data_IF_893317429751
#
_entry.id   IF_893317429751
#
_cell.length_a   1.000
_cell.length_b   1.000
_cell.length_c   1.000
_cell.angle_alpha   90.00
_cell.angle_beta   90.00
_cell.angle_gamma   90.00
#
_symmetry.space_group_name_H-M   'P 1'
#
loop_
_entity.id
_entity.type
_entity.pdbx_description
1 polymer ?
#
# COMPACT_ATOMS: atom_id res chain seq x y z
N UNK A 1 27.65 -65.20 47.78
CA UNK A 1 26.27 -64.71 48.13
C UNK A 1 27.14 -63.45 49.16
N UNK A 2 26.86 -62.07 48.15
CA UNK A 2 27.64 -60.60 49.07
C UNK A 2 26.67 -59.81 48.74
N UNK A 3 25.59 -60.08 49.82
CA UNK A 3 24.38 -59.45 49.87
C UNK A 3 24.83 -57.82 50.55
N UNK A 4 25.41 -57.99 51.09
CA UNK A 4 26.38 -56.41 52.17
C UNK A 4 26.91 -55.26 51.23
N UNK A 5 26.61 -55.39 49.63
CA UNK A 5 27.28 -54.30 48.65
C UNK A 5 26.34 -52.92 48.37
N UNK A 6 25.12 -54.41 48.30
CA UNK A 6 23.64 -53.31 47.68
C UNK A 6 22.54 -52.44 48.96
N UNK A 7 22.71 -52.66 50.21
CA UNK A 7 21.82 -52.32 51.46
C UNK A 7 23.44 -51.55 52.11
N UNK A 8 24.64 -51.28 51.62
CA UNK A 8 25.33 -50.30 52.84
C UNK A 8 25.32 -50.72 54.00
N UNK A 9 25.58 -51.94 54.26
CA UNK A 9 25.73 -52.65 55.55
C UNK A 9 25.06 -52.30 56.72
N UNK A 10 23.99 -51.75 56.18
CA UNK A 10 22.27 -51.55 56.72
C UNK A 10 21.92 -53.00 56.85
N UNK A 11 21.31 -53.24 58.14
CA UNK A 11 20.30 -54.22 58.64
C UNK A 11 18.66 -53.83 57.90
N UNK A 12 18.17 -54.03 56.69
CA UNK A 12 17.14 -53.78 56.38
C UNK A 12 16.00 -54.19 57.49
N UNK A 13 14.92 -53.34 57.44
CA UNK A 13 13.84 -53.52 58.63
C UNK A 13 13.14 -54.77 58.80
N UNK A 14 12.33 -55.36 59.80
CA UNK A 14 11.97 -56.36 59.60
C UNK A 14 11.08 -56.74 58.97
N UNK A 15 10.29 -55.77 58.17
CA UNK A 15 8.98 -54.98 57.32
C UNK A 15 9.48 -55.80 55.96
N UNK A 16 10.47 -56.02 55.47
CA UNK A 16 11.26 -56.28 54.28
C UNK A 16 11.64 -57.60 53.80
N UNK A 17 12.46 -57.98 55.09
CA UNK A 17 12.20 -59.65 55.24
C UNK A 17 11.31 -60.71 55.48
N UNK A 18 10.09 -60.24 55.93
CA UNK A 18 9.14 -60.62 56.44
C UNK A 18 7.88 -60.07 55.03
N UNK A 19 8.10 -60.61 53.97
CA UNK A 19 7.14 -59.78 53.24
C UNK A 19 5.35 -60.28 53.53
N UNK A 20 5.37 -58.73 53.87
CA UNK A 20 3.55 -58.63 53.76
C UNK A 20 3.77 -57.80 52.47
N UNK A 21 2.80 -58.76 51.53
CA UNK A 21 2.37 -58.20 50.40
C UNK A 21 2.02 -57.15 50.20
N UNK A 22 2.21 -55.90 50.04
CA UNK A 22 1.87 -54.45 50.10
C UNK A 22 0.83 -54.95 48.78
N UNK A 23 -0.20 -54.99 48.73
CA UNK A 23 -0.66 -55.16 47.55
C UNK A 23 -0.64 -53.85 46.59
N UNK A 24 -0.12 -54.17 45.30
CA UNK A 24 0.18 -52.70 44.65
C UNK A 24 -1.33 -52.59 44.28
N UNK A 25 -1.83 -51.14 44.59
CA UNK A 25 -3.09 -51.05 43.86
C UNK A 25 -2.65 -50.49 42.52
N UNK A 26 -3.58 -51.17 41.24
CA UNK A 26 -3.46 -50.58 40.19
C UNK A 26 -4.03 -49.17 40.41
N UNK A 27 -3.15 -48.03 40.55
CA UNK A 27 -3.49 -46.60 40.78
C UNK A 27 -2.91 -46.27 39.33
N UNK A 28 -3.65 -46.45 38.83
CA UNK A 28 -3.09 -46.29 36.93
C UNK A 28 -4.54 -45.77 36.52
N UNK A 29 -4.70 -44.33 36.23
CA UNK A 29 -5.86 -43.82 35.54
C UNK A 29 -5.13 -43.99 33.27
N UNK A 30 -5.95 -44.87 32.78
CA UNK A 30 -5.81 -45.32 31.22
C UNK A 30 -6.49 -43.69 30.64
N UNK A 31 -7.23 -42.97 30.77
CA UNK A 31 -7.77 -41.88 30.50
C UNK A 31 -6.88 -40.78 30.42
N UNK A 32 -6.23 -40.24 31.72
CA UNK A 32 -4.99 -39.23 31.96
C UNK A 32 -3.69 -39.66 31.70
N UNK A 33 -3.41 -41.09 31.80
CA UNK A 33 -2.06 -41.26 31.65
C UNK A 33 -1.07 -40.65 32.76
N UNK A 34 -1.97 -40.63 33.95
CA UNK A 34 -1.51 -40.48 35.54
C UNK A 34 -1.79 -41.22 36.68
N UNK A 35 -0.89 -41.51 37.59
CA UNK A 35 -1.27 -42.54 38.61
C UNK A 35 -2.94 -41.78 39.01
N UNK A 36 -3.70 -42.56 39.67
CA UNK A 36 -5.05 -42.14 40.17
C UNK A 36 -4.88 -41.29 41.18
N UNK A 37 -4.50 -41.51 41.89
CA UNK A 37 -3.89 -40.86 43.51
C UNK A 37 -3.30 -39.63 43.09
N UNK A 38 -2.84 -39.49 41.87
CA UNK A 38 -1.86 -37.99 41.90
C UNK A 38 -2.58 -37.17 40.27
N UNK A 39 -4.15 -37.93 40.27
CA UNK A 39 -4.41 -37.26 39.38
C UNK A 39 -5.60 -36.09 39.21
N UNK A 40 -5.01 -34.39 38.32
CA UNK A 40 -6.06 -33.58 39.58
C UNK A 40 -7.44 -33.41 38.70
N UNK A 41 -7.45 -34.17 37.43
CA UNK A 41 -8.71 -34.72 36.71
C UNK A 41 -9.70 -35.19 37.67
N UNK A 42 -9.03 -36.12 38.21
CA UNK A 42 -10.26 -37.29 38.70
C UNK A 42 -10.06 -37.10 40.68
N UNK A 43 -9.25 -36.34 40.87
CA UNK A 43 -9.11 -36.27 42.27
C UNK A 43 -8.95 -34.26 42.46
N UNK A 44 -10.31 -33.90 42.54
CA UNK A 44 -10.30 -31.91 43.08
C UNK A 44 -9.49 -31.45 43.96
N UNK A 45 -9.04 -32.25 44.76
CA UNK A 45 -8.29 -32.37 46.07
C UNK A 45 -6.68 -31.89 46.10
N UNK A 46 -6.46 -32.30 45.15
CA UNK A 46 -5.09 -32.12 44.70
C UNK A 46 -4.96 -30.77 44.08
N UNK A 47 -5.67 -30.50 43.80
CA UNK A 47 -5.24 -28.79 42.72
C UNK A 47 -6.50 -27.99 42.77
N UNK A 48 -6.57 -27.39 43.90
CA UNK A 48 -7.94 -26.43 43.76
C UNK A 48 -8.42 -25.58 43.00
N UNK A 49 -9.71 -26.04 41.93
CA UNK A 49 -9.64 -24.38 41.29
C UNK A 49 -9.29 -23.24 41.25
N UNK A 50 -8.49 -22.56 40.77
CA UNK A 50 -8.55 -21.02 41.22
C UNK A 50 -9.62 -20.33 40.85
N UNK A 51 -9.57 -19.00 41.38
CA UNK A 51 -10.95 -18.29 40.79
C UNK A 51 -10.31 -17.50 39.65
N UNK A 52 -11.82 -18.16 38.56
CA UNK A 52 -11.57 -17.30 37.68
C UNK A 52 -12.02 -16.28 37.21
N UNK A 53 -11.80 -15.25 36.15
CA UNK A 53 -11.64 -13.83 36.48
C UNK A 53 -12.67 -13.82 34.83
N UNK A 54 -12.90 -14.70 34.15
CA UNK A 54 -13.49 -14.82 32.19
C UNK A 54 -12.77 -14.32 31.78
N UNK A 55 -13.27 -13.58 30.14
CA UNK A 55 -12.63 -13.35 29.34
C UNK A 55 -12.25 -11.61 29.45
N UNK A 56 -11.03 -11.05 28.72
CA UNK A 56 -10.44 -10.06 29.05
C UNK A 56 -11.46 -9.19 27.63
N UNK A 57 -11.86 -8.40 27.41
CA UNK A 57 -12.48 -7.93 26.27
C UNK A 57 -11.15 -6.60 25.54
N UNK A 58 -10.98 -5.86 26.35
CA UNK A 58 -9.70 -5.11 25.94
C UNK A 58 -8.30 -6.14 25.69
N UNK A 59 -8.24 -7.48 26.33
CA UNK A 59 -6.72 -7.84 25.83
C UNK A 59 -7.14 -8.91 24.91
N UNK A 60 -8.58 -9.41 24.35
CA UNK A 60 -8.93 -10.29 23.80
C UNK A 60 -8.35 -12.13 24.07
N UNK A 61 -8.23 -12.17 25.64
CA UNK A 61 -7.68 -13.45 26.07
C UNK A 61 -8.64 -13.60 27.32
N UNK A 62 -8.97 -14.93 27.68
CA UNK A 62 -9.36 -15.49 29.16
C UNK A 62 -8.17 -15.53 30.12
N UNK A 63 -8.71 -15.35 31.37
CA UNK A 63 -7.82 -15.35 32.41
C UNK A 63 -6.35 -14.33 32.14
N UNK A 64 -6.97 -12.92 31.77
CA UNK A 64 -6.09 -12.10 31.29
C UNK A 64 -5.15 -11.73 32.48
N UNK A 65 -3.90 -12.37 32.12
CA UNK A 65 -2.49 -12.07 33.34
C UNK A 65 -1.58 -10.63 33.37
N UNK A 66 -2.51 -9.58 32.86
CA UNK A 66 -2.17 -8.76 32.46
C UNK A 66 -2.89 -7.31 33.01
N UNK A 67 -4.40 -7.98 33.62
CA UNK A 67 -5.13 -7.20 34.50
C UNK A 67 -5.37 -7.78 35.56
N UNK A 68 -4.82 -8.95 35.83
CA UNK A 68 -4.92 -9.74 36.73
C UNK A 68 -3.43 -10.30 36.86
N UNK A 69 -2.60 -9.66 37.85
CA UNK A 69 -1.59 -10.21 38.04
C UNK A 69 -0.95 -11.33 38.71
N UNK A 70 -1.84 -11.89 39.43
CA UNK A 70 -2.22 -12.58 40.08
C UNK A 70 -2.54 -14.23 39.36
N UNK A 71 -2.51 -14.21 38.38
CA UNK A 71 -2.49 -15.32 37.51
C UNK A 71 -1.48 -15.57 37.58
N UNK A 72 -0.16 -14.79 37.35
CA UNK A 72 1.32 -15.26 37.01
C UNK A 72 2.14 -16.59 37.58
N UNK A 73 2.24 -17.43 37.51
CA UNK A 73 2.72 -18.30 37.92
C UNK A 73 4.29 -18.21 37.88
N UNK A 74 4.84 -16.93 38.41
CA UNK A 74 5.90 -16.50 38.20
C UNK A 74 6.79 -16.80 39.64
N UNK A 75 8.30 -16.83 40.22
CA UNK A 75 8.75 -16.47 41.46
C UNK A 75 8.86 -15.12 41.63
N UNK A 76 8.49 -14.48 42.47
CA UNK A 76 8.47 -13.69 43.01
C UNK A 76 7.23 -12.44 42.90
N UNK A 77 7.47 -11.40 42.59
CA UNK A 77 6.29 -10.09 41.81
C UNK A 77 6.55 -10.09 40.20
N UNK A 78 5.18 -10.43 39.70
CA UNK A 78 5.10 -10.31 38.36
C UNK A 78 4.63 -8.63 38.35
N UNK A 79 6.04 -8.53 36.60
CA UNK A 79 6.01 -7.41 36.27
C UNK A 79 5.61 -7.55 35.06
N UNK A 80 4.52 -6.45 34.60
CA UNK A 80 3.75 -5.90 34.18
C UNK A 80 4.69 -5.43 32.73
N UNK A 81 4.35 -5.65 31.65
CA UNK A 81 4.84 -5.07 30.52
C UNK A 81 5.35 -3.60 30.60
N UNK A 82 6.14 -3.17 30.08
CA UNK A 82 6.56 -1.55 30.02
C UNK A 82 5.95 -1.14 29.29
N UNK A 83 5.20 -1.33 27.86
CA UNK A 83 4.70 -0.96 27.01
C UNK A 83 3.23 -1.00 26.89
N UNK A 84 2.51 -0.26 26.15
CA UNK A 84 1.02 -0.72 25.95
C UNK A 84 0.72 -1.79 24.82
N UNK A 85 0.28 -2.90 25.67
CA UNK A 85 -0.40 -4.27 24.81
C UNK A 85 -1.17 -3.82 23.91
N UNK A 86 -1.71 -3.42 23.91
CA UNK A 86 -3.16 -3.05 23.15
C UNK A 86 -2.80 -2.47 21.74
N UNK A 87 -2.05 -1.11 21.83
CA UNK A 87 -1.61 -0.93 20.52
C UNK A 87 -0.43 -1.65 19.83
N UNK A 88 0.40 -2.47 20.36
CA UNK A 88 0.56 -3.67 20.13
C UNK A 88 0.01 -4.71 19.03
N UNK A 89 -1.15 -5.25 19.70
CA UNK A 89 -2.12 -6.07 18.99
C UNK A 89 -2.32 -5.07 17.76
N UNK A 90 -2.73 -3.99 17.85
CA UNK A 90 -3.54 -3.33 16.20
C UNK A 90 -2.35 -3.35 15.44
N UNK A 91 -1.36 -3.56 15.55
CA UNK A 91 -0.33 -3.01 14.36
C UNK A 91 -0.62 -4.27 13.09
N UNK A 92 -0.87 -5.34 13.67
CA UNK A 92 -0.82 -6.72 12.93
C UNK A 92 -2.35 -7.30 13.02
N UNK A 93 -2.74 -7.78 11.42
CA UNK A 93 -3.92 -8.74 11.69
C UNK A 93 -3.49 -10.02 12.33
N UNK A 94 -4.15 -10.64 13.36
CA UNK A 94 -3.73 -11.59 14.09
C UNK A 94 -5.51 -12.73 14.36
N UNK A 95 -5.22 -13.37 14.40
CA UNK A 95 -6.49 -14.12 14.60
C UNK A 95 -6.95 -14.16 15.91
N UNK A 96 -8.26 -13.58 16.19
CA UNK A 96 -8.96 -12.96 17.60
C UNK A 96 -9.22 -14.27 18.19
N UNK A 97 -8.86 -14.42 19.46
CA UNK A 97 -9.63 -15.57 20.69
C UNK A 97 -10.94 -15.52 20.90
N UNK A 98 -11.72 -16.59 20.49
CA UNK A 98 -13.30 -16.00 20.91
C UNK A 98 -13.69 -16.57 22.40
N UNK A 99 -14.33 -15.61 23.20
CA UNK A 99 -15.02 -15.60 24.55
C UNK A 99 -15.29 -16.88 25.00
N UNK A 100 -16.13 -17.92 23.99
CA UNK A 100 -16.08 -18.98 23.98
C UNK A 100 -15.95 -19.99 24.22
N UNK A 101 -14.27 -19.82 23.76
CA UNK A 101 -13.86 -20.85 24.06
C UNK A 101 -12.90 -21.50 24.93
N UNK A 102 -13.43 -22.68 25.72
CA UNK A 102 -12.61 -23.12 26.80
C UNK A 102 -11.50 -23.94 27.46
N UNK A 103 -10.48 -23.85 25.91
CA UNK A 103 -9.08 -24.69 25.92
C UNK A 103 -8.17 -24.06 27.16
N UNK A 104 -8.52 -22.99 27.61
CA UNK A 104 -7.81 -22.98 28.78
C UNK A 104 -8.06 -23.31 29.79
N UNK A 105 -9.07 -23.70 29.54
CA UNK A 105 -9.73 -24.64 31.05
C UNK A 105 -8.76 -26.42 30.97
N UNK A 106 -8.81 -27.07 29.96
CA UNK A 106 -8.07 -28.15 29.44
C UNK A 106 -6.59 -27.98 30.00
N UNK A 107 -6.19 -28.86 30.83
CA UNK A 107 -5.03 -29.35 31.55
C UNK A 107 -4.47 -30.09 30.95
N UNK A 108 -2.95 -30.23 31.25
CA UNK A 108 -1.78 -31.55 30.37
C UNK A 108 -1.44 -31.69 31.65
N UNK A 109 -1.59 -33.14 32.07
CA UNK A 109 -0.47 -33.51 33.45
C UNK A 109 0.46 -34.37 32.65
N UNK A 110 1.59 -33.97 33.51
CA UNK A 110 2.82 -35.40 33.21
C UNK A 110 2.61 -36.21 34.25
N UNK A 111 3.28 -37.63 34.21
CA UNK A 111 2.90 -38.58 35.54
C UNK A 111 3.97 -38.24 36.23
N UNK A 112 5.42 -37.65 35.66
CA UNK A 112 6.76 -37.40 36.18
C UNK A 112 7.24 -36.29 35.89
N UNK A 113 8.02 -35.93 36.65
CA UNK A 113 9.09 -34.59 35.56
C UNK A 113 9.84 -35.18 34.43
N UNK A 114 10.70 -36.53 34.93
CA UNK A 114 11.28 -37.08 34.51
C UNK A 114 10.99 -37.50 32.96
N UNK A 115 9.36 -37.67 33.03
CA UNK A 115 8.52 -37.22 31.77
C UNK A 115 8.81 -36.44 30.80
N UNK A 116 9.02 -35.33 31.38
CA UNK A 116 8.82 -34.07 30.56
C UNK A 116 10.16 -33.95 29.97
N UNK A 117 11.35 -34.23 30.44
CA UNK A 117 12.45 -34.96 30.21
C UNK A 117 12.94 -35.81 28.89
N UNK A 118 12.13 -36.68 29.06
CA UNK A 118 11.99 -37.92 28.02
C UNK A 118 11.37 -37.78 26.65
N UNK A 119 10.54 -37.21 27.14
CA UNK A 119 9.44 -36.34 25.56
C UNK A 119 10.03 -34.74 25.29
N UNK A 120 11.22 -34.86 25.79
CA UNK A 120 12.04 -33.25 24.89
C UNK A 120 11.28 -32.18 24.98
N UNK A 121 10.25 -32.37 25.89
CA UNK A 121 9.88 -30.83 26.46
C UNK A 121 10.84 -29.55 26.88
N UNK A 122 11.08 -28.75 26.17
CA UNK A 122 11.57 -27.71 26.81
C UNK A 122 10.92 -26.40 27.66
N UNK A 123 11.36 -25.30 28.04
CA UNK A 123 10.63 -24.39 28.95
C UNK A 123 11.67 -23.39 29.11
N UNK A 124 11.43 -22.15 28.29
CA UNK A 124 12.26 -20.87 28.45
C UNK A 124 11.16 -19.95 28.93
N UNK A 125 11.52 -19.02 29.67
CA UNK A 125 11.28 -17.61 29.71
C UNK A 125 10.46 -16.62 28.88
N UNK A 126 9.71 -16.32 29.12
CA UNK A 126 8.99 -15.41 28.52
C UNK A 126 9.48 -14.13 28.25
N UNK A 127 9.96 -13.16 27.65
CA UNK A 127 10.84 -12.07 27.51
C UNK A 127 10.51 -11.15 26.89
N UNK A 128 10.15 -9.79 27.32
CA UNK A 128 10.27 -8.86 26.60
C UNK A 128 11.34 -8.09 25.69
N UNK A 129 11.39 -8.22 24.19
CA UNK A 129 12.63 -7.44 23.62
C UNK A 129 12.31 -6.66 22.48
N UNK A 130 13.32 -5.51 22.52
CA UNK A 130 12.62 -4.82 20.98
C UNK A 130 12.29 -5.71 19.63
N UNK A 131 11.34 -5.73 18.76
CA UNK A 131 11.33 -5.99 17.59
C UNK A 131 11.52 -5.00 16.80
N UNK A 132 12.37 -5.03 15.13
CA UNK A 132 12.08 -4.25 14.70
C UNK A 132 11.04 -4.74 13.53
N UNK A 133 10.48 -4.30 12.44
CA UNK A 133 9.48 -4.68 11.80
C UNK A 133 10.12 -3.79 10.35
N UNK A 134 10.47 -4.80 9.04
CA UNK A 134 10.88 -4.17 8.42
C UNK A 134 9.78 -4.96 7.11
N UNK A 135 9.30 -3.95 6.42
CA UNK A 135 8.47 -4.45 5.58
C UNK A 135 9.50 -3.69 3.93
N UNK A 136 9.53 -5.05 3.12
CA UNK A 136 10.25 -4.83 2.31
C UNK A 136 9.85 -4.55 0.61
N UNK A 137 9.72 -3.64 -0.01
CA UNK A 137 9.16 -4.07 -1.22
C UNK A 137 9.74 -3.24 -2.11
N UNK A 138 9.50 -3.65 -3.39
CA UNK A 138 9.78 -2.42 -4.80
C UNK A 138 9.21 -1.18 -4.77
N UNK A 139 10.11 -0.20 -5.05
CA UNK A 139 10.12 1.18 -5.17
C UNK A 139 10.61 1.07 -6.91
N UNK A 140 9.72 2.60 -7.74
CA UNK A 140 10.17 2.59 -8.63
C UNK A 140 10.41 4.73 -8.89
N UNK A 141 11.44 5.30 -9.48
CA UNK A 141 11.58 6.36 -9.31
C UNK A 141 10.80 6.75 -10.40
N UNK A 142 9.75 7.75 -10.47
CA UNK A 142 9.15 8.27 -11.65
C UNK A 142 9.15 9.85 -11.47
N UNK A 143 9.35 10.61 -12.68
CA UNK A 143 9.17 12.19 -12.59
C UNK A 143 7.88 12.78 -11.75
N UNK A 144 7.81 13.74 -11.30
CA UNK A 144 6.62 14.54 -10.89
C UNK A 144 5.85 14.86 -12.16
N UNK A 145 4.71 14.51 -12.17
CA UNK A 145 3.46 14.55 -13.51
C UNK A 145 3.31 15.99 -13.95
N UNK A 146 3.50 16.87 -12.22
CA UNK A 146 3.07 18.41 -12.31
C UNK A 146 4.54 19.17 -13.03
N UNK A 147 5.46 18.37 -12.91
CA UNK A 147 7.20 19.24 -13.37
C UNK A 147 7.59 19.11 -14.57
N UNK A 148 6.73 18.09 -15.43
CA UNK A 148 7.06 17.87 -16.91
C UNK A 148 6.10 18.06 -17.59
N UNK A 149 6.27 18.54 -18.71
CA UNK A 149 5.48 19.33 -20.02
C UNK A 149 5.51 18.34 -21.26
N UNK A 150 4.63 17.85 -21.59
CA UNK A 150 4.78 16.93 -23.17
C UNK A 150 4.66 18.09 -24.10
N UNK A 151 5.76 18.63 -24.73
CA UNK A 151 5.91 19.59 -26.42
C UNK A 151 5.09 18.82 -27.54
N UNK A 152 3.93 19.55 -27.96
CA UNK A 152 3.62 18.47 -29.45
C UNK A 152 3.46 20.35 -30.27
N UNK A 153 3.39 20.19 -31.52
CA UNK A 153 3.48 20.81 -32.65
C UNK A 153 2.23 21.04 -32.68
N UNK A 154 1.87 22.37 -33.39
CA UNK A 154 0.34 22.79 -33.57
C UNK A 154 0.06 22.12 -34.85
N UNK A 155 0.93 22.01 -35.80
CA UNK A 155 0.63 21.93 -36.97
C UNK A 155 1.90 20.46 -37.44
N UNK A 156 1.37 19.09 -38.38
CA UNK A 156 1.61 18.16 -38.93
C UNK A 156 3.30 19.34 -40.09
N UNK A 157 4.73 18.38 -39.66
CA UNK A 157 5.64 18.82 -40.37
C UNK A 157 6.54 18.02 -40.31
N UNK A 158 8.04 18.88 -40.97
CA UNK A 158 8.70 17.86 -40.84
C UNK A 158 10.05 18.57 -40.33
N UNK A 159 11.07 17.93 -39.45
CA UNK A 159 11.50 18.55 -38.56
C UNK A 159 13.17 19.62 -39.05
N UNK A 160 12.88 20.14 -38.96
CA UNK A 160 14.08 21.01 -39.92
C UNK A 160 15.29 21.19 -39.33
N UNK A 161 15.37 21.19 -38.00
CA UNK A 161 16.38 21.63 -37.14
C UNK A 161 16.48 21.35 -35.90
N UNK A 162 16.79 20.71 -34.48
CA UNK A 162 17.10 20.76 -33.94
C UNK A 162 18.11 21.55 -32.87
N UNK A 163 17.70 22.43 -31.96
CA UNK A 163 18.52 23.23 -31.33
C UNK A 163 19.14 22.83 -29.87
N UNK A 164 18.27 21.99 -29.02
CA UNK A 164 18.16 21.57 -28.09
C UNK A 164 18.13 19.39 -27.67
N UNK A 165 18.72 18.99 -27.57
CA UNK A 165 18.54 17.65 -27.47
C UNK A 165 18.89 17.36 -25.69
N UNK A 166 18.53 15.84 -25.53
CA UNK A 166 18.42 15.44 -24.23
C UNK A 166 19.75 15.73 -23.16
N UNK A 167 19.10 16.32 -21.85
CA UNK A 167 20.20 16.33 -20.89
C UNK A 167 20.69 18.21 -21.31
N UNK A 168 20.42 18.65 -22.03
CA UNK A 168 20.65 20.22 -22.37
C UNK A 168 19.49 21.02 -21.38
N UNK A 169 19.81 21.77 -20.59
CA UNK A 169 19.09 22.77 -20.02
C UNK A 169 18.06 23.95 -20.88
N UNK A 170 16.80 23.87 -20.58
CA UNK A 170 15.99 25.08 -21.31
C UNK A 170 15.51 25.62 -20.46
N UNK A 171 15.03 26.64 -20.57
CA UNK A 171 14.53 28.16 -20.26
C UNK A 171 12.86 28.38 -20.51
N UNK A 172 11.98 29.11 -20.31
CA UNK A 172 11.00 29.53 -21.03
C UNK A 172 11.48 30.36 -22.35
N UNK A 173 10.67 29.82 -22.88
CA UNK A 173 10.68 30.61 -24.59
C UNK A 173 12.08 30.32 -25.24
N UNK A 174 12.76 29.44 -24.85
CA UNK A 174 13.98 29.07 -25.55
C UNK A 174 13.12 27.85 -26.77
N UNK A 175 13.95 27.89 -27.90
CA UNK A 175 13.50 27.63 -29.07
C UNK A 175 14.43 26.04 -29.28
N UNK A 176 13.37 24.95 -29.03
CA UNK A 176 13.95 23.57 -28.91
C UNK A 176 14.07 22.74 -30.15
N UNK A 177 13.22 23.29 -31.05
CA UNK A 177 13.28 22.49 -32.73
C UNK A 177 12.50 23.77 -33.23
N UNK A 178 12.72 23.38 -35.01
CA UNK A 178 12.28 24.15 -35.87
C UNK A 178 11.48 23.01 -36.91
N UNK A 179 10.21 23.41 -36.66
CA UNK A 179 9.40 22.59 -38.16
C UNK A 179 9.01 23.33 -39.16
N UNK A 180 9.30 22.27 -40.20
CA UNK A 180 8.70 23.26 -41.49
C UNK A 180 7.51 22.14 -41.64
N UNK A 181 6.49 23.30 -42.15
CA UNK A 181 4.94 22.59 -42.44
C UNK A 181 4.71 23.31 -43.82
N UNK A 182 4.64 22.54 -44.23
CA UNK A 182 3.48 22.63 -46.28
C UNK A 182 2.45 23.28 -45.75
N UNK A 183 1.55 22.95 -44.75
CA UNK A 183 -0.28 24.09 -44.84
C UNK A 183 0.29 25.21 -43.93
N UNK A 184 1.25 25.85 -43.39
CA UNK A 184 1.53 27.12 -43.05
C UNK A 184 2.12 27.76 -44.23
N UNK A 185 2.93 26.97 -45.16
CA UNK A 185 2.96 28.03 -46.49
C UNK A 185 1.98 27.95 -47.27
N UNK A 186 1.40 26.96 -47.57
CA UNK A 186 -0.26 27.33 -48.20
C UNK A 186 -0.68 28.15 -47.47
N UNK A 187 -1.09 28.02 -46.36
CA UNK A 187 -1.79 29.38 -45.51
C UNK A 187 -0.96 30.65 -45.81
N UNK A 188 -0.04 30.80 -45.71
CA UNK A 188 0.99 31.70 -46.17
C UNK A 188 0.24 32.55 -47.60
N UNK A 189 1.19 32.06 -48.50
CA UNK A 189 0.27 31.96 -49.76
C UNK A 189 -1.00 32.18 -50.01
N UNK A 190 -1.65 31.63 -49.54
CA UNK A 190 -3.52 32.20 -49.81
C UNK A 190 -3.81 33.07 -49.25
N UNK A 191 -2.89 33.86 -48.28
CA UNK A 191 -3.13 34.77 -47.83
C UNK A 191 -2.87 36.22 -48.20
N UNK A 192 -1.70 35.44 -49.03
CA UNK A 192 -0.73 36.77 -49.56
C UNK A 192 -1.60 37.38 -50.94
N UNK A 193 -2.28 35.74 -51.91
CA UNK A 193 -2.94 35.97 -52.91
C UNK A 193 -4.13 37.06 -52.81
N UNK A 194 -4.79 36.34 -51.27
CA UNK A 194 -6.24 37.39 -50.77
C UNK A 194 -5.79 39.02 -50.91
N UNK A 195 -4.88 39.03 -50.03
CA UNK A 195 -4.62 40.62 -50.00
C UNK A 195 -4.62 41.05 -51.55
N UNK A 196 -3.52 40.67 -51.97
CA UNK A 196 -3.22 41.64 -53.37
C UNK A 196 -4.26 41.80 -54.36
N UNK A 197 -5.12 40.48 -54.28
CA UNK A 197 -6.91 40.63 -55.20
C UNK A 197 -7.69 41.20 -54.25
N UNK A 198 -7.80 41.46 -52.93
CA UNK A 198 -8.76 42.80 -52.27
C UNK A 198 -8.06 44.60 -52.43
N UNK A 199 -6.82 44.05 -52.59
CA UNK A 199 -6.30 45.43 -52.65
C UNK A 199 -6.43 46.37 -54.06
N UNK A 200 -6.24 44.87 -55.39
CA UNK A 200 -6.79 45.14 -56.77
C UNK A 200 -8.61 45.93 -57.16
N UNK A 201 -9.10 45.03 -56.46
CA UNK A 201 -10.75 45.36 -56.42
C UNK A 201 -11.31 46.53 -55.36
N UNK A 202 -10.89 46.62 -54.60
CA UNK A 202 -10.32 48.20 -53.82
C UNK A 202 -10.14 49.54 -54.61
N UNK A 203 -8.98 49.32 -55.42
CA UNK A 203 -8.36 50.47 -56.22
C UNK A 203 -9.58 50.56 -57.77
N UNK A 204 -10.12 49.41 -58.04
CA UNK A 204 -11.25 49.36 -58.92
C UNK A 204 -12.13 50.20 -58.42
N UNK A 205 -13.06 50.05 -57.56
CA UNK A 205 -14.26 50.22 -57.09
C UNK A 205 -13.43 52.17 -56.81
N UNK A 206 -12.67 52.46 -55.82
CA UNK A 206 -11.91 53.60 -55.68
C UNK A 206 -12.15 54.48 -56.99
N UNK A 207 -11.54 53.69 -58.21
CA UNK A 207 -11.85 54.71 -59.18
C UNK A 207 -12.79 54.95 -60.10
N UNK A 208 -13.87 53.83 -60.07
CA UNK A 208 -14.50 53.81 -60.74
C UNK A 208 -16.35 54.54 -60.00
N UNK A 209 -15.77 54.76 -58.51
CA UNK A 209 -16.65 56.01 -58.14
C UNK A 209 -16.87 57.10 -58.40
N UNK A 210 -16.12 57.84 -58.45
CA UNK A 210 -16.23 59.36 -59.17
C UNK A 210 -16.81 59.29 -60.48
N UNK A 211 -15.78 58.70 -61.22
CA UNK A 211 -16.39 58.10 -62.68
C UNK A 211 -18.13 57.74 -63.12
N UNK A 212 -18.54 56.98 -62.22
CA UNK A 212 -19.65 56.55 -61.94
C UNK A 212 -20.96 57.68 -61.80
N UNK A 213 -20.54 58.76 -60.89
CA UNK A 213 -21.14 60.08 -60.03
C UNK A 213 -21.33 60.68 -61.85
N UNK A 214 -20.89 61.01 -62.50
CA UNK A 214 -20.78 62.04 -63.51
C UNK A 214 -21.23 61.26 -64.64
N UNK A 215 -21.59 59.88 -64.38
CA UNK A 215 -22.44 59.59 -65.60
C UNK A 215 -22.08 59.03 -66.98
N UNK A 216 -20.74 58.88 -66.78
CA UNK A 216 -20.09 58.34 -67.76
C UNK A 216 -19.84 56.86 -67.61
N UNK A 217 -19.83 56.05 -66.28
CA UNK A 217 -20.02 54.39 -66.54
C UNK A 217 -21.21 54.05 -66.20
N UNK A 218 -21.84 52.98 -66.24
CA UNK A 218 -23.00 52.23 -66.08
C UNK A 218 -23.00 51.98 -64.56
N UNK A 219 -24.04 52.71 -63.65
CA UNK A 219 -24.42 52.24 -62.58
C UNK A 219 -24.42 50.97 -62.26
N UNK A 220 -24.93 49.67 -62.41
CA UNK A 220 -24.86 48.33 -62.59
C UNK A 220 -22.84 47.83 -62.42
N UNK A 221 -21.98 48.77 -63.11
CA UNK A 221 -20.88 48.21 -63.58
C UNK A 221 -20.28 48.62 -62.30
N UNK A 222 -20.83 49.56 -61.66
CA UNK A 222 -20.12 50.12 -60.07
C UNK A 222 -20.44 48.77 -59.09
N UNK A 223 -21.92 48.96 -59.03
CA UNK A 223 -22.60 47.83 -58.07
C UNK A 223 -21.55 46.32 -58.02
N UNK A 224 -21.29 45.66 -59.84
CA UNK A 224 -20.74 44.32 -59.80
C UNK A 224 -19.18 44.75 -59.28
N UNK A 225 -18.27 46.09 -59.30
CA UNK A 225 -17.14 45.86 -58.67
C UNK A 225 -17.42 46.13 -57.17
N UNK A 226 -18.14 46.70 -56.74
CA UNK A 226 -18.43 47.09 -54.94
C UNK A 226 -18.72 45.55 -54.27
N UNK A 227 -19.53 44.37 -55.51
CA UNK A 227 -19.68 43.38 -55.28
C UNK A 227 -18.17 42.33 -55.05
N UNK A 228 -17.63 42.22 -56.12
CA UNK A 228 -16.47 42.16 -56.20
C UNK A 228 -15.25 42.52 -54.81
N UNK A 229 -15.54 43.54 -54.83
CA UNK A 229 -14.65 44.19 -53.58
C UNK A 229 -14.83 43.36 -52.26
N UNK A 230 -16.53 43.53 -51.95
CA UNK A 230 -16.40 42.82 -50.86
C UNK A 230 -16.28 41.21 -50.81
N UNK A 231 -16.43 40.43 -51.70
CA UNK A 231 -15.74 39.06 -51.90
C UNK A 231 -15.07 38.64 -51.79
N UNK A 232 -13.40 39.77 -51.97
CA UNK A 232 -12.12 39.58 -52.49
C UNK A 232 -11.90 40.04 -50.72
N UNK A 233 -13.00 41.02 -49.93
CA UNK A 233 -12.76 40.96 -49.00
C UNK A 233 -13.10 40.11 -47.65
N UNK A 234 -13.91 39.46 -47.51
CA UNK A 234 -14.28 38.26 -47.50
C UNK A 234 -13.45 37.32 -47.35
N UNK A 235 -12.85 36.88 -48.33
CA UNK A 235 -11.84 35.80 -48.88
C UNK A 235 -10.50 36.12 -47.85
N UNK A 236 -9.97 37.48 -48.08
CA UNK A 236 -9.17 37.91 -47.22
C UNK A 236 -9.13 37.63 -45.87
N UNK A 237 -10.40 38.35 -45.17
CA UNK A 237 -10.80 37.85 -43.47
C UNK A 237 -10.50 36.34 -43.53
N UNK A 238 -11.00 35.43 -44.24
CA UNK A 238 -11.07 33.74 -44.06
C UNK A 238 -9.30 33.55 -43.89
N UNK A 239 -8.67 34.18 -45.20
CA UNK A 239 -7.04 33.24 -45.18
C UNK A 239 -6.60 34.00 -44.20
N UNK A 240 -6.98 35.07 -43.53
CA UNK A 240 -6.25 35.73 -42.48
C UNK A 240 -6.76 35.13 -40.89
N UNK A 241 -7.85 34.62 -41.18
CA UNK A 241 -8.57 33.77 -39.99
C UNK A 241 -7.82 32.32 -40.06
N UNK A 242 -7.53 31.92 -41.06
CA UNK A 242 -7.20 30.11 -41.54
C UNK A 242 -5.52 30.35 -40.56
N UNK A 243 -4.86 31.60 -40.82
CA UNK A 243 -3.05 31.48 -41.01
C UNK A 243 -3.53 31.75 -39.35
N UNK A 244 -4.11 32.67 -38.75
CA UNK A 244 -4.34 33.37 -37.90
C UNK A 244 -4.51 31.44 -36.45
N UNK A 245 -5.28 30.55 -37.09
CA UNK A 245 -5.83 29.46 -36.16
C UNK A 245 -4.35 28.47 -36.40
N UNK A 246 -3.45 28.71 -37.41
CA UNK A 246 -2.11 28.13 -36.92
C UNK A 246 -1.08 28.78 -35.65
N UNK A 247 -1.69 29.51 -35.57
CA UNK A 247 -1.17 30.48 -34.29
C UNK A 247 0.10 31.44 -34.78
N UNK A 248 -0.53 31.73 -36.01
CA UNK A 248 0.43 32.71 -36.38
C UNK A 248 -0.07 34.29 -36.76
N UNK A 249 -0.14 35.65 -35.82
CA UNK A 249 -1.19 36.55 -36.01
C UNK A 249 -0.09 37.50 -36.79
#
# INVERSE_FOLDING_TARGET
MYVGHHTGWKVPPASELYGGKVEQIDDWCSEHLVPESQCIECNPNLYPKPKEFGFCSEHGVSECVLCHPELAQVKGEPQLPKHDTTQAIALLPRPENNSRNTLHRSRVQFASATSVEKYGIDIDLAQERMMSDILTANGEVVFNPTRVAHLMTRVPGTVAAVFKTVGHDVKRNDVIALVDSAQVGHAKSQLLQALVQYRLRRTTVERLRPISSSGAVSGKTLIDAESAMEEAEVMLHSARQAFANLGFE
#
